data_IF_289122670322
#
_entry.id   IF_289122670322
#
_cell.length_a   1.000
_cell.length_b   1.000
_cell.length_c   1.000
_cell.angle_alpha   90.00
_cell.angle_beta   90.00
_cell.angle_gamma   90.00
#
_symmetry.space_group_name_H-M   'P 1'
#
loop_
_entity.id
_entity.type
_entity.pdbx_description
1 polymer ?
#
# COMPACT_ATOMS: atom_id res chain seq x y z
N UNK A 1 -16.39 -8.51 7.12
CA UNK A 1 -15.60 -8.58 8.69
C UNK A 1 -14.49 -7.67 9.33
N UNK A 2 -14.74 -7.51 10.73
CA UNK A 2 -13.89 -6.19 10.85
C UNK A 2 -12.77 -6.39 10.86
N UNK A 3 -12.18 -7.80 10.98
CA UNK A 3 -10.50 -7.91 10.33
C UNK A 3 -9.89 -7.30 9.31
N UNK A 4 -10.89 -7.36 8.14
CA UNK A 4 -10.78 -7.01 6.45
C UNK A 4 -10.48 -4.98 6.77
N UNK A 5 -12.10 -5.05 7.47
CA UNK A 5 -12.34 -3.45 7.62
C UNK A 5 -11.17 -2.82 8.38
N UNK A 6 -10.83 -3.46 9.25
CA UNK A 6 -9.56 -2.95 9.78
C UNK A 6 -7.93 -2.75 8.72
N UNK A 7 -7.74 -3.97 8.33
CA UNK A 7 -7.00 -3.98 6.89
C UNK A 7 -6.67 -2.83 5.98
N UNK A 8 -8.18 -2.25 5.15
CA UNK A 8 -8.49 -1.47 4.52
C UNK A 8 -8.32 0.15 5.08
N UNK A 9 -9.10 -0.02 6.70
CA UNK A 9 -8.76 1.83 7.08
C UNK A 9 -6.88 1.71 7.08
N UNK A 10 -6.46 0.90 7.65
CA UNK A 10 -4.84 1.05 7.42
C UNK A 10 -4.31 1.20 6.34
N UNK A 11 -4.34 0.74 5.41
CA UNK A 11 -3.84 1.34 4.28
C UNK A 11 -4.67 2.39 3.79
N UNK A 12 -5.86 3.30 3.89
CA UNK A 12 -6.01 3.96 3.73
C UNK A 12 -5.87 4.87 4.27
N UNK A 13 -5.24 5.02 5.43
CA UNK A 13 -4.61 6.24 6.79
C UNK A 13 -2.91 6.13 5.85
N UNK A 14 -2.03 4.66 5.66
CA UNK A 14 -1.24 4.86 5.16
C UNK A 14 -1.01 5.52 3.86
N UNK A 15 -1.55 5.37 2.99
CA UNK A 15 -2.08 6.30 1.28
C UNK A 15 -1.58 7.46 1.42
N UNK A 16 -3.07 7.63 2.42
CA UNK A 16 -3.31 9.37 2.87
C UNK A 16 -1.67 10.03 3.02
N UNK A 17 -1.18 9.43 4.18
CA UNK A 17 0.12 10.54 4.58
C UNK A 17 1.13 9.76 3.41
N UNK A 18 1.09 8.91 2.67
CA UNK A 18 2.16 8.82 1.30
C UNK A 18 2.22 10.00 1.15
N UNK A 19 0.53 10.43 0.26
CA UNK A 19 -0.13 10.91 -0.42
C UNK A 19 0.81 12.71 -0.11
N UNK A 20 0.53 13.11 1.40
CA UNK A 20 0.52 14.25 1.96
C UNK A 20 2.02 14.52 2.16
N UNK A 21 2.82 13.29 2.36
CA UNK A 21 3.97 13.88 2.43
C UNK A 21 4.98 13.80 1.10
N UNK A 22 4.09 13.48 -0.15
CA UNK A 22 4.90 12.94 -1.81
C UNK A 22 5.93 11.91 -1.30
N UNK A 23 5.38 11.28 -2.49
CA UNK A 23 6.01 9.61 -2.79
C UNK A 23 8.05 9.54 -2.84
N UNK A 24 8.26 10.79 -3.27
CA UNK A 24 9.63 10.75 -3.09
C UNK A 24 9.92 10.95 -1.86
N UNK A 25 9.30 11.19 -0.91
CA UNK A 25 9.60 11.02 0.67
C UNK A 25 9.51 9.24 1.40
N UNK A 26 9.22 8.46 0.28
CA UNK A 26 9.11 6.85 0.51
C UNK A 26 10.30 6.37 1.19
N UNK A 27 10.23 6.14 2.37
CA UNK A 27 11.46 5.37 3.26
C UNK A 27 11.06 4.45 3.36
N UNK A 28 12.74 3.51 4.16
CA UNK A 28 12.37 1.95 4.95
C UNK A 28 11.81 2.11 5.63
N UNK A 29 11.06 2.75 6.49
CA UNK A 29 10.12 2.48 7.51
C UNK A 29 9.05 2.46 6.68
N UNK A 30 8.10 3.12 5.92
CA UNK A 30 7.50 3.00 5.21
C UNK A 30 7.07 1.40 4.56
N UNK A 31 8.08 0.98 4.18
CA UNK A 31 8.61 -0.38 3.71
C UNK A 31 8.16 -1.52 4.72
N UNK A 32 8.72 -0.82 6.22
CA UNK A 32 8.45 -1.97 7.13
C UNK A 32 7.17 -1.95 7.41
N UNK A 33 6.69 -0.50 7.67
CA UNK A 33 4.70 -0.63 7.61
C UNK A 33 4.06 -1.42 6.86
N UNK A 34 4.39 -1.45 5.03
CA UNK A 34 3.53 -2.07 4.00
C UNK A 34 3.96 -3.25 4.40
N UNK A 35 5.08 -3.90 4.34
CA UNK A 35 5.15 -5.52 5.04
C UNK A 35 4.74 -6.42 6.13
N UNK A 36 4.09 -5.43 7.20
CA UNK A 36 3.59 -5.70 7.82
C UNK A 36 1.97 -5.92 7.43
N UNK A 37 1.29 -4.76 6.63
CA UNK A 37 0.31 -5.03 6.02
C UNK A 37 0.06 -6.24 5.23
N UNK A 38 1.02 -6.14 4.74
CA UNK A 38 1.25 -7.12 3.11
C UNK A 38 1.23 -8.73 4.18
N UNK A 39 1.92 -8.59 4.95
CA UNK A 39 1.63 -10.52 5.72
C UNK A 39 0.02 -10.27 6.47
N UNK A 40 -0.41 -9.22 6.82
CA UNK A 40 -1.77 -9.32 7.58
C UNK A 40 -2.71 -9.77 6.18
N UNK A 41 -2.57 -9.06 4.99
CA UNK A 41 -3.52 -9.45 4.51
C UNK A 41 -3.07 -10.93 3.67
N UNK A 42 -2.09 -11.25 3.70
CA UNK A 42 -1.91 -12.61 3.32
C UNK A 42 -2.15 -13.90 4.42
N UNK A 43 -2.20 -13.21 5.51
CA UNK A 43 -3.26 -13.86 6.45
C UNK A 43 -4.66 -14.05 5.99
N UNK A 44 -5.27 -12.91 6.24
CA UNK A 44 -6.79 -12.82 6.08
C UNK A 44 -7.03 -13.42 4.09
N UNK A 45 -5.97 -14.05 3.95
CA UNK A 45 -5.83 -14.82 2.56
C UNK A 45 -6.32 -13.84 1.08
N UNK A 46 -6.00 -12.95 1.57
CA UNK A 46 -6.73 -11.57 0.10
C UNK A 46 -5.67 -11.24 -0.37
N UNK A 47 -5.57 -12.34 -1.63
CA UNK A 47 -4.59 -12.34 -2.15
C UNK A 47 -3.57 -11.58 -3.59
N UNK A 48 -5.20 -11.12 -4.05
CA UNK A 48 -4.96 -10.05 -4.70
C UNK A 48 -4.79 -8.57 -4.12
N UNK A 49 -4.98 -8.15 -2.93
CA UNK A 49 -4.20 -7.08 -2.14
C UNK A 49 -2.84 -7.24 -1.82
N UNK A 50 -2.23 -8.66 -1.46
CA UNK A 50 -1.30 -8.86 -1.13
C UNK A 50 -0.96 -8.40 -2.65
N UNK A 51 -0.46 -8.77 -3.58
CA UNK A 51 -0.35 -8.60 -4.83
C UNK A 51 0.08 -6.98 -4.80
N UNK A 52 -1.21 -6.25 -4.57
CA UNK A 52 -1.06 -4.63 -4.85
C UNK A 52 0.00 -4.17 -4.07
N UNK A 53 0.14 -4.77 -2.57
CA UNK A 53 1.18 -4.27 -1.39
C UNK A 53 2.52 -4.24 -1.93
N UNK A 54 2.51 -5.35 -2.52
CA UNK A 54 3.82 -6.53 -2.86
C UNK A 54 4.59 -5.19 -4.01
N UNK A 55 4.10 -5.06 -5.04
CA UNK A 55 4.07 -3.99 -6.15
C UNK A 55 4.38 -2.63 -5.61
N UNK A 56 3.82 -1.65 -4.83
CA UNK A 56 4.18 -1.21 -4.06
C UNK A 56 5.41 -1.27 -3.07
N UNK A 57 5.15 -2.16 -2.30
CA UNK A 57 6.52 -2.10 -1.87
C UNK A 57 7.60 -1.72 -2.15
N UNK A 58 7.84 -3.18 -3.92
CA UNK A 58 8.60 -3.19 -4.53
C UNK A 58 9.69 -1.50 -5.10
N UNK A 59 8.48 -1.16 -5.92
CA UNK A 59 8.48 0.26 -6.47
C UNK A 59 9.42 1.10 -5.30
N UNK A 60 8.55 1.20 -4.12
CA UNK A 60 9.02 1.56 -2.76
C UNK A 60 10.19 1.84 -2.75
N UNK A 61 10.88 0.60 -2.23
CA UNK A 61 12.03 0.16 -2.00
C UNK A 61 12.96 0.75 -2.82
N UNK A 62 13.08 0.44 -4.44
CA UNK A 62 13.65 0.56 -5.15
C UNK A 62 13.79 2.53 -5.43
N UNK A 63 12.79 3.03 -4.78
CA UNK A 63 13.08 4.44 -4.81
C UNK A 63 13.90 5.09 -3.21
N UNK A 64 13.41 4.40 -2.02
CA UNK A 64 13.95 4.96 -1.20
C UNK A 64 15.76 4.31 -1.35
N UNK A 65 15.78 3.68 -1.84
CA UNK A 65 17.43 3.39 -2.26
C UNK A 65 18.16 4.61 -3.47
N UNK A 66 17.13 4.83 -3.67
CA UNK A 66 17.61 6.12 -5.05
C UNK A 66 17.81 5.26 -6.08
N UNK A 67 17.55 4.00 -6.83
CA UNK A 67 17.53 2.95 -8.03
C UNK A 67 16.11 3.43 -8.56
N UNK A 68 15.54 3.19 -8.17
CA UNK A 68 14.12 3.30 -8.75
C UNK A 68 13.34 5.09 -9.24
N UNK A 69 12.67 4.87 -10.06
CA UNK A 69 11.50 5.95 -10.84
C UNK A 69 10.54 5.85 -9.89
N UNK A 70 10.49 7.02 -10.10
CA UNK A 70 8.87 7.63 -8.43
C UNK A 70 7.74 7.34 -9.62
N UNK A 71 7.74 7.11 -10.83
CA UNK A 71 6.57 6.75 -11.97
C UNK A 71 6.04 5.56 -11.74
N UNK A 72 6.88 4.83 -11.44
CA UNK A 72 6.99 3.38 -10.87
C UNK A 72 6.11 3.19 -9.89
N UNK A 73 6.63 3.56 -9.02
CA UNK A 73 5.31 3.67 -7.49
C UNK A 73 4.63 4.63 -7.38
N UNK A 74 4.42 5.57 -8.22
CA UNK A 74 3.18 6.20 -8.44
C UNK A 74 2.16 5.09 -9.47
N UNK A 75 2.18 4.97 -10.24
CA UNK A 75 1.29 3.62 -10.83
C UNK A 75 1.13 2.82 -9.94
N UNK A 76 2.09 1.84 -8.94
CA UNK A 76 1.77 1.11 -8.58
C UNK A 76 0.91 1.48 -7.05
N UNK A 77 1.44 2.32 -6.46
CA UNK A 77 0.08 3.29 -5.72
C UNK A 77 -1.09 3.53 -5.68
N UNK A 78 -1.85 3.80 -7.13
CA UNK A 78 -2.32 4.14 -7.78
C UNK A 78 -3.72 3.26 -7.59
N UNK A 79 -3.01 2.07 -8.01
CA UNK A 79 -3.21 0.64 -8.04
C UNK A 79 -3.89 0.41 -7.05
N UNK A 80 -3.03 0.30 -5.75
CA UNK A 80 -3.89 -0.39 -4.19
C UNK A 80 -4.66 0.87 -4.26
N UNK A 81 -4.21 2.23 -4.00
CA UNK A 81 -5.79 3.16 -3.33
C UNK A 81 -6.98 3.14 -4.13
N UNK A 82 -6.81 2.34 -5.70
CA UNK A 82 -8.18 2.35 -6.06
C UNK A 82 -9.14 1.32 -5.50
N UNK A 83 -8.08 -0.13 -5.55
CA UNK A 83 -8.82 -0.93 -4.65
C UNK A 83 -9.09 -0.80 -3.55
N UNK A 84 -8.80 -0.44 -2.87
CA UNK A 84 -8.85 0.25 -1.09
C UNK A 84 -9.90 1.21 -1.31
N UNK A 85 -9.91 2.43 -2.36
CA UNK A 85 -11.68 2.60 -2.28
C UNK A 85 -12.68 2.50 -2.98
N UNK A 86 -12.29 1.37 -3.75
CA UNK A 86 -13.19 0.18 -4.03
C UNK A 86 -14.10 -0.68 -3.16
N UNK A 87 -13.03 -0.89 -2.00
CA UNK A 87 -13.26 -1.57 -1.27
C UNK A 87 -14.27 -1.35 -0.02
N UNK A 88 -13.71 0.22 0.41
CA UNK A 88 -14.45 1.12 1.43
C UNK A 88 -16.00 1.43 0.58
N UNK A 89 -16.27 1.95 -0.26
CA UNK A 89 -17.42 1.80 -1.19
C UNK A 89 -18.11 0.40 -1.11
N UNK A 90 -17.77 -0.91 -1.02
CA UNK A 90 -18.57 -1.87 -1.29
C UNK A 90 -18.86 -2.26 0.42
N UNK A 91 -18.24 -1.97 1.61
CA UNK A 91 -18.71 -1.62 2.73
C UNK A 91 -19.87 -0.91 3.62
N UNK A 92 -20.15 -0.34 2.68
CA UNK A 92 -21.61 0.54 3.06
C UNK A 92 -22.79 0.08 2.46
#
# INVERSE_FOLDING_TARGET
MEEDSGLIQQLSDCSEELLLRGLSQFSIRDTQLLEQLGTNAQRLQMHFLYELISGVLEAGRKVALGEGQEEQLLDQYCRLTQYVQLSKQSQT
#
